data_IF_283691592274
#
_entry.id   IF_283691592274
#
_cell.length_a   1.000
_cell.length_b   1.000
_cell.length_c   1.000
_cell.angle_alpha   90.00
_cell.angle_beta   90.00
_cell.angle_gamma   90.00
#
_symmetry.space_group_name_H-M   'P 1'
#
loop_
_entity.id
_entity.type
_entity.pdbx_description
1 polymer ?
#
# COMPACT_ATOMS: atom_id res chain seq x y z
N UNK A 1 73.29 42.23 58.34
CA UNK A 1 72.70 40.81 58.43
C UNK A 1 71.17 40.44 58.08
N UNK A 2 70.60 41.25 59.04
CA UNK A 2 68.83 40.46 59.58
C UNK A 2 68.57 41.04 57.92
N UNK A 3 68.45 42.44 57.07
CA UNK A 3 68.01 42.67 56.10
C UNK A 3 67.73 41.71 55.06
N UNK A 4 68.94 41.21 54.45
CA UNK A 4 69.65 40.17 53.60
C UNK A 4 68.40 38.39 53.99
N UNK A 5 68.32 38.27 55.39
CA UNK A 5 67.54 37.45 55.52
C UNK A 5 65.95 37.28 55.39
N UNK A 6 65.29 38.71 55.81
CA UNK A 6 64.18 39.15 55.75
C UNK A 6 63.62 38.90 54.18
N UNK A 7 64.83 39.42 53.39
CA UNK A 7 64.10 39.23 51.70
C UNK A 7 64.23 37.76 51.31
N UNK A 8 65.16 37.07 51.77
CA UNK A 8 65.52 35.43 51.61
C UNK A 8 63.83 35.24 52.04
N UNK A 9 63.47 35.53 53.27
CA UNK A 9 61.89 34.80 54.24
C UNK A 9 61.00 35.36 53.40
N UNK A 10 60.99 36.33 52.72
CA UNK A 10 59.87 36.96 51.78
C UNK A 10 59.67 36.40 50.64
N UNK A 11 61.09 35.74 49.78
CA UNK A 11 60.92 35.68 48.34
C UNK A 11 60.67 34.09 48.64
N UNK A 12 60.55 32.95 49.89
CA UNK A 12 60.68 31.63 49.94
C UNK A 12 59.18 31.64 50.56
N UNK A 13 58.76 32.42 51.58
CA UNK A 13 57.15 32.56 51.26
C UNK A 13 56.58 33.09 50.16
N UNK A 14 57.22 33.62 49.59
CA UNK A 14 56.44 34.12 48.07
C UNK A 14 55.87 33.15 47.23
N UNK A 15 57.21 31.95 46.85
CA UNK A 15 57.50 31.18 45.96
C UNK A 15 56.63 29.90 46.70
N UNK A 16 56.52 29.61 47.99
CA UNK A 16 55.54 28.77 48.55
C UNK A 16 54.06 28.98 48.06
N UNK A 17 53.71 30.46 48.22
CA UNK A 17 52.17 30.85 48.10
C UNK A 17 52.28 30.77 46.56
N UNK A 18 52.86 31.53 45.67
CA UNK A 18 52.37 30.58 44.25
C UNK A 18 52.40 29.28 44.12
N UNK A 19 53.15 27.94 44.82
CA UNK A 19 53.15 26.81 44.62
C UNK A 19 52.44 26.09 44.72
N UNK A 20 51.54 26.61 46.16
CA UNK A 20 50.01 26.25 46.73
C UNK A 20 49.30 26.85 45.53
N UNK A 21 48.62 27.88 44.76
CA UNK A 21 47.73 28.45 44.43
C UNK A 21 47.76 28.27 43.05
N UNK A 22 49.05 28.09 42.36
CA UNK A 22 49.19 27.29 40.96
C UNK A 22 48.28 25.78 40.76
N UNK A 23 48.07 24.68 41.91
CA UNK A 23 47.12 23.60 41.03
C UNK A 23 45.95 23.75 41.55
N UNK A 24 45.38 24.63 42.23
CA UNK A 24 44.50 24.95 42.53
C UNK A 24 43.48 26.20 41.25
N UNK A 25 44.81 26.60 40.90
CA UNK A 25 44.04 27.98 39.88
C UNK A 25 44.19 26.67 38.33
N UNK A 26 45.30 25.92 38.18
CA UNK A 26 44.81 25.12 37.09
C UNK A 26 43.62 23.97 37.02
N UNK A 27 43.25 23.99 38.36
CA UNK A 27 41.93 22.36 38.20
C UNK A 27 40.43 23.74 38.18
N UNK A 28 40.70 24.82 38.09
CA UNK A 28 39.66 25.69 37.93
C UNK A 28 39.55 26.39 36.41
N UNK A 29 40.45 26.30 35.90
CA UNK A 29 40.78 26.50 34.23
C UNK A 29 40.42 25.01 33.77
N UNK A 30 39.70 23.74 34.14
CA UNK A 30 39.16 22.79 33.49
C UNK A 30 37.70 22.55 33.53
N UNK A 31 37.58 22.60 32.10
CA UNK A 31 36.02 22.85 31.81
C UNK A 31 35.20 21.52 32.39
N UNK A 32 34.12 21.98 32.96
CA UNK A 32 33.43 20.89 33.06
C UNK A 32 32.36 20.33 32.04
N UNK A 33 32.71 19.37 31.51
CA UNK A 33 31.61 18.58 30.42
C UNK A 33 30.45 17.91 31.03
N UNK A 34 29.32 17.86 30.56
CA UNK A 34 28.28 16.40 30.68
C UNK A 34 28.30 15.79 29.73
N UNK A 35 28.35 14.46 30.04
CA UNK A 35 28.47 13.02 29.33
C UNK A 35 27.28 12.43 29.11
N UNK A 36 27.42 11.95 27.86
CA UNK A 36 26.71 10.72 27.56
C UNK A 36 27.02 9.62 27.31
N UNK A 37 26.42 8.34 27.23
CA UNK A 37 26.85 7.36 26.51
C UNK A 37 25.45 7.16 25.51
N UNK A 38 26.47 6.36 23.82
CA UNK A 38 25.63 6.34 22.94
C UNK A 38 24.27 5.09 23.64
N UNK A 39 23.06 5.33 22.95
CA UNK A 39 21.96 4.22 23.27
C UNK A 39 21.76 3.29 22.55
N UNK A 40 21.80 2.13 22.38
CA UNK A 40 21.58 1.10 21.51
C UNK A 40 19.75 1.12 20.89
N UNK A 41 19.13 1.48 20.04
CA UNK A 41 17.68 1.41 19.49
C UNK A 41 17.51 0.61 18.89
N UNK A 42 16.40 0.21 18.95
CA UNK A 42 15.96 -0.82 18.11
C UNK A 42 15.26 -0.64 17.40
N UNK A 43 15.55 -0.01 15.66
CA UNK A 43 14.49 0.54 14.94
C UNK A 43 13.67 -0.49 14.22
N UNK A 44 12.55 0.21 14.31
CA UNK A 44 11.22 -0.67 13.26
C UNK A 44 10.79 -0.03 12.14
N UNK A 45 11.38 -0.01 10.87
CA UNK A 45 10.72 0.50 9.39
C UNK A 45 9.50 0.48 9.30
N UNK A 46 8.58 1.67 9.47
CA UNK A 46 7.02 2.02 9.17
C UNK A 46 7.08 2.59 7.80
N UNK A 47 6.14 1.68 7.31
CA UNK A 47 5.56 2.29 6.15
C UNK A 47 4.20 2.76 5.71
N UNK A 48 3.77 3.66 5.54
CA UNK A 48 2.14 4.20 5.49
C UNK A 48 1.62 4.00 4.18
N UNK A 49 0.80 3.48 4.18
CA UNK A 49 0.63 2.98 2.90
C UNK A 49 -1.26 3.41 3.01
N UNK A 50 -1.98 3.87 2.21
CA UNK A 50 -3.39 4.21 2.02
C UNK A 50 -4.19 3.55 0.53
N UNK A 51 -5.42 2.79 1.49
CA UNK A 51 -6.51 2.04 0.19
C UNK A 51 -7.88 2.10 0.78
N UNK A 52 -8.59 1.52 0.77
CA UNK A 52 -9.89 0.78 1.23
C UNK A 52 -10.32 -0.07 2.38
N UNK A 53 -10.80 -0.46 3.02
CA UNK A 53 -11.71 -1.87 3.32
C UNK A 53 -12.59 -2.09 2.30
N UNK A 54 -12.77 -3.92 1.88
CA UNK A 54 -13.38 -4.71 1.36
C UNK A 54 -13.12 -5.36 2.24
N UNK A 55 -14.72 -6.33 1.97
CA UNK A 55 -15.07 -7.46 2.20
C UNK A 55 -14.14 -8.73 1.66
N UNK A 56 -13.69 -9.49 2.17
CA UNK A 56 -12.64 -10.64 2.38
C UNK A 56 -13.65 -11.39 1.18
N UNK A 57 -14.65 -12.07 1.12
CA UNK A 57 -15.39 -12.70 0.14
C UNK A 57 -16.76 -11.81 -0.64
N UNK A 58 -16.68 -11.83 -1.30
CA UNK A 58 -17.71 -11.00 -2.26
C UNK A 58 -17.61 -12.12 -3.50
N UNK A 59 -18.99 -12.18 -3.60
CA UNK A 59 -19.78 -12.71 -4.91
C UNK A 59 -20.87 -12.23 -5.75
N UNK A 60 -20.16 -12.54 -6.95
CA UNK A 60 -21.17 -11.57 -7.91
C UNK A 60 -21.39 -12.68 -8.31
N UNK A 61 -23.31 -12.65 -8.79
CA UNK A 61 -23.85 -13.47 -9.47
C UNK A 61 -24.85 -13.25 -11.21
N UNK A 62 -23.44 -13.71 -11.92
CA UNK A 62 -23.76 -13.94 -13.13
C UNK A 62 -24.62 -14.21 -14.08
N UNK A 63 -25.60 -14.22 -14.98
CA UNK A 63 -26.02 -14.85 -15.64
C UNK A 63 -25.63 -14.56 -17.28
N UNK A 64 -25.29 -15.90 -18.15
CA UNK A 64 -25.09 -15.85 -19.11
C UNK A 64 -25.87 -15.17 -20.17
N UNK A 65 -27.13 -15.41 -19.75
CA UNK A 65 -27.93 -14.78 -20.70
C UNK A 65 -28.76 -13.97 -20.12
N UNK A 66 -29.67 -12.91 -21.14
CA UNK A 66 -30.39 -11.82 -20.57
C UNK A 66 -31.77 -12.29 -20.15
N UNK A 67 -32.12 -12.23 -18.71
CA UNK A 67 -33.33 -12.82 -18.31
C UNK A 67 -34.22 -11.85 -17.30
N UNK A 68 -35.58 -12.00 -17.86
CA UNK A 68 -36.45 -10.81 -16.62
C UNK A 68 -36.84 -11.78 -15.19
N UNK A 69 -36.87 -10.94 -14.60
CA UNK A 69 -37.24 -11.39 -13.03
C UNK A 69 -39.16 -11.35 -13.18
N UNK A 70 -39.60 -12.30 -12.60
CA UNK A 70 -41.06 -11.97 -12.13
C UNK A 70 -41.44 -11.06 -10.54
N UNK A 71 -40.32 -11.44 -10.15
CA UNK A 71 -40.19 -11.10 -8.57
C UNK A 71 -38.94 -10.85 -8.09
N UNK A 72 -38.19 -9.78 -7.57
CA UNK A 72 -36.91 -9.80 -6.69
C UNK A 72 -37.54 -9.63 -5.52
N UNK A 73 -36.55 -10.45 -4.48
CA UNK A 73 -37.08 -10.83 -2.75
C UNK A 73 -36.38 -9.99 -2.30
N UNK A 74 -35.35 -9.68 -2.95
CA UNK A 74 -34.04 -8.95 -1.75
C UNK A 74 -33.62 -7.44 -1.99
N UNK A 75 -33.48 -6.70 -0.92
CA UNK A 75 -32.88 -5.65 -1.24
C UNK A 75 -31.51 -5.35 -0.94
N UNK A 76 -30.77 -4.31 -1.23
CA UNK A 76 -29.42 -3.81 -0.68
C UNK A 76 -29.39 -3.70 0.93
N UNK A 77 -28.54 -4.21 1.86
CA UNK A 77 -28.43 -3.96 3.32
C UNK A 77 -29.11 -5.08 3.87
N UNK A 78 -29.85 -6.02 2.71
CA UNK A 78 -30.49 -7.63 3.56
C UNK A 78 -29.69 -8.85 3.44
N UNK A 79 -29.56 -9.35 4.86
CA UNK A 79 -28.73 -10.45 4.92
C UNK A 79 -29.66 -11.67 4.29
N UNK A 80 -28.52 -12.78 3.49
CA UNK A 80 -29.35 -13.54 3.03
C UNK A 80 -28.62 -15.05 3.66
N UNK A 81 -29.44 -15.88 3.13
CA UNK A 81 -28.48 -17.14 3.80
C UNK A 81 -28.26 -18.09 2.49
N UNK A 82 -27.27 -18.95 2.42
CA UNK A 82 -26.79 -19.84 1.44
C UNK A 82 -28.35 -20.55 0.86
N UNK A 83 -28.00 -20.78 -0.50
CA UNK A 83 -29.41 -21.20 -0.76
C UNK A 83 -30.51 -20.50 -1.12
N UNK A 84 -30.82 -18.93 -0.72
CA UNK A 84 -31.78 -18.33 -0.43
C UNK A 84 -32.06 -17.96 -1.53
N UNK A 85 -33.60 -17.73 -2.37
CA UNK A 85 -34.03 -17.54 -3.16
C UNK A 85 -33.78 -15.68 -3.05
N UNK A 86 -33.29 -15.21 -4.12
CA UNK A 86 -32.64 -13.68 -4.42
C UNK A 86 -34.13 -13.02 -5.44
N UNK A 87 -34.41 -13.64 -6.61
CA UNK A 87 -35.43 -13.68 -7.51
C UNK A 87 -35.59 -14.85 -8.35
N UNK A 88 -37.36 -14.53 -8.59
CA UNK A 88 -37.24 -15.47 -9.41
C UNK A 88 -38.11 -14.79 -10.65
N UNK A 89 -37.84 -16.08 -11.98
CA UNK A 89 -37.00 -15.31 -13.31
C UNK A 89 -38.47 -16.13 -13.91
N UNK A 90 -39.25 -15.15 -15.18
CA UNK A 90 -39.85 -15.27 -15.41
C UNK A 90 -39.45 -16.35 -16.97
N UNK A 91 -39.01 -17.46 -17.04
CA UNK A 91 -38.69 -18.31 -17.95
C UNK A 91 -39.81 -18.20 -19.37
N UNK A 92 -41.13 -18.13 -19.37
CA UNK A 92 -41.74 -17.75 -20.16
C UNK A 92 -41.68 -16.80 -21.18
N UNK A 93 -41.58 -15.63 -20.19
CA UNK A 93 -41.17 -14.21 -20.82
C UNK A 93 -39.73 -14.32 -21.32
N UNK A 94 -39.01 -14.42 -20.97
CA UNK A 94 -37.76 -14.67 -21.13
C UNK A 94 -37.47 -15.31 -22.19
N UNK A 95 -37.81 -16.64 -22.66
CA UNK A 95 -38.03 -17.52 -24.00
C UNK A 95 -38.56 -16.84 -24.95
N UNK A 96 -39.95 -16.11 -24.59
CA UNK A 96 -40.51 -15.31 -26.16
C UNK A 96 -39.85 -13.98 -26.41
N UNK A 97 -39.22 -13.24 -25.66
CA UNK A 97 -38.23 -12.05 -26.10
C UNK A 97 -37.16 -12.84 -26.65
N UNK A 98 -36.31 -13.88 -26.76
CA UNK A 98 -35.25 -14.75 -26.77
C UNK A 98 -35.47 -14.99 -28.58
N UNK A 99 -36.97 -15.76 -28.43
CA UNK A 99 -37.72 -15.98 -29.81
C UNK A 99 -37.86 -15.31 -30.82
N UNK A 100 -38.14 -13.85 -30.30
CA UNK A 100 -38.70 -12.73 -31.07
C UNK A 100 -37.49 -11.95 -31.56
N UNK A 101 -36.12 -12.11 -30.87
CA UNK A 101 -34.93 -11.51 -31.01
C UNK A 101 -34.58 -12.23 -32.59
N UNK A 102 -34.62 -11.07 -33.84
CA UNK A 102 -35.01 -11.73 -35.44
C UNK A 102 -34.37 -12.21 -35.27
N UNK A 103 -34.63 -13.66 -36.25
CA UNK A 103 -33.73 -14.69 -36.75
C UNK A 103 -32.74 -13.93 -37.48
N UNK A 104 -31.86 -14.64 -37.68
CA UNK A 104 -30.36 -14.35 -38.40
C UNK A 104 -31.26 -14.43 -39.54
N UNK A 105 -31.75 -14.90 -40.27
CA UNK A 105 -32.29 -15.02 -41.54
C UNK A 105 -33.06 -13.53 -41.82
N UNK A 106 -33.78 -12.61 -40.61
CA UNK A 106 -34.39 -11.63 -41.11
C UNK A 106 -33.29 -10.33 -40.78
N UNK A 107 -32.32 -10.52 -40.38
CA UNK A 107 -31.16 -9.70 -40.20
C UNK A 107 -30.39 -9.55 -41.76
N UNK A 108 -30.50 -10.82 -42.06
CA UNK A 108 -29.65 -11.40 -43.55
C UNK A 108 -30.12 -10.68 -44.55
N UNK A 109 -31.71 -10.28 -44.15
CA UNK A 109 -33.00 -9.88 -45.48
C UNK A 109 -32.72 -8.63 -45.37
N UNK A 110 -32.83 -7.79 -43.67
CA UNK A 110 -32.79 -6.02 -43.41
C UNK A 110 -31.85 -6.06 -43.72
N UNK A 111 -30.21 -6.60 -43.86
CA UNK A 111 -29.05 -6.23 -44.83
C UNK A 111 -29.05 -6.08 -46.35
N UNK A 112 -29.70 -7.58 -46.82
CA UNK A 112 -29.52 -7.26 -48.06
C UNK A 112 -31.14 -6.27 -48.74
N UNK A 113 -31.76 -5.74 -48.18
CA UNK A 113 -32.22 -4.79 -48.84
C UNK A 113 -31.34 -3.34 -48.37
N UNK A 114 -31.15 -2.92 -47.53
CA UNK A 114 -30.36 -1.42 -47.56
C UNK A 114 -28.64 -1.64 -48.33
N UNK A 115 -28.02 -3.14 -48.54
CA UNK A 115 -27.26 -3.32 -49.16
C UNK A 115 -27.25 -2.70 -50.61
N UNK A 116 -28.33 -3.47 -50.96
CA UNK A 116 -28.44 -3.11 -52.75
C UNK A 116 -28.51 -1.68 -52.95
N UNK A 117 -28.54 -0.64 -52.36
CA UNK A 117 -28.46 0.62 -52.53
C UNK A 117 -26.65 1.22 -52.33
N UNK A 118 -26.08 0.33 -51.68
CA UNK A 118 -24.54 0.51 -51.17
C UNK A 118 -23.68 0.49 -51.88
N UNK A 119 -23.16 1.13 -53.25
CA UNK A 119 -21.91 0.77 -54.20
C UNK A 119 -20.51 0.61 -53.65
N UNK A 120 -20.73 0.13 -51.87
CA UNK A 120 -19.35 0.57 -51.43
C UNK A 120 -19.23 -1.22 -51.18
N UNK A 121 -20.70 -2.32 -51.83
CA UNK A 121 -20.05 -3.74 -51.34
C UNK A 121 -19.89 -4.11 -52.58
N UNK A 122 -19.78 -3.44 -53.53
CA UNK A 122 -19.26 -4.19 -54.87
C UNK A 122 -17.92 -3.92 -54.95
N UNK A 123 -17.01 -3.21 -53.91
CA UNK A 123 -15.98 -2.77 -53.50
C UNK A 123 -15.44 -4.03 -52.77
N UNK A 124 -16.11 -3.95 -52.14
CA UNK A 124 -15.76 -5.46 -50.82
C UNK A 124 -15.85 -6.99 -51.46
N UNK A 125 -16.64 -7.01 -53.03
CA UNK A 125 -16.84 -8.29 -52.97
C UNK A 125 -15.46 -8.91 -54.33
N UNK A 126 -15.08 -7.28 -54.73
CA UNK A 126 -14.05 -7.79 -55.60
C UNK A 126 -12.72 -7.65 -54.80
N UNK A 127 -12.52 -7.51 -53.89
CA UNK A 127 -11.28 -7.72 -52.78
C UNK A 127 -11.79 -8.85 -52.56
N UNK A 128 -12.49 -9.41 -52.19
CA UNK A 128 -12.79 -10.59 -51.58
C UNK A 128 -12.58 -11.91 -52.67
N UNK A 129 -13.13 -11.82 -54.24
CA UNK A 129 -12.54 -12.11 -55.65
C UNK A 129 -11.34 -12.32 -56.13
N UNK A 130 -10.39 -11.53 -55.36
CA UNK A 130 -8.91 -11.17 -55.74
C UNK A 130 -8.38 -12.43 -54.73
N UNK A 131 -8.64 -12.51 -53.73
CA UNK A 131 -8.18 -13.62 -52.48
C UNK A 131 -7.83 -14.71 -52.91
N UNK A 132 -7.09 -15.26 -52.69
CA UNK A 132 -6.72 -17.04 -52.50
C UNK A 132 -8.05 -18.05 -51.72
N UNK A 133 -8.97 -17.23 -51.36
CA UNK A 133 -9.80 -17.60 -50.77
C UNK A 133 -10.98 -17.38 -51.43
N UNK A 134 -11.01 -16.89 -52.47
CA UNK A 134 -12.42 -16.24 -53.27
C UNK A 134 -12.82 -17.19 -54.28
N UNK A 135 -12.16 -18.43 -54.87
CA UNK A 135 -12.44 -19.01 -55.80
C UNK A 135 -13.57 -20.06 -55.36
N UNK A 136 -13.56 -20.38 -54.24
CA UNK A 136 -14.98 -21.07 -54.10
C UNK A 136 -16.46 -20.41 -53.78
N UNK A 137 -16.09 -18.99 -53.52
CA UNK A 137 -17.61 -18.31 -52.94
C UNK A 137 -18.63 -17.49 -54.22
N UNK A 138 -19.53 -18.66 -54.46
CA UNK A 138 -20.10 -17.77 -55.54
C UNK A 138 -21.15 -16.99 -55.25
N UNK A 139 -21.75 -16.69 -54.31
CA UNK A 139 -22.77 -16.10 -53.83
C UNK A 139 -22.54 -15.58 -52.56
N UNK A 140 -23.05 -14.32 -52.36
CA UNK A 140 -23.01 -14.04 -50.79
C UNK A 140 -23.61 -14.90 -49.43
N UNK A 141 -24.92 -15.48 -50.33
CA UNK A 141 -25.30 -16.66 -49.30
C UNK A 141 -24.03 -17.65 -49.10
N UNK A 142 -23.06 -18.14 -50.06
CA UNK A 142 -22.26 -18.68 -49.63
C UNK A 142 -21.11 -18.31 -48.71
N UNK A 143 -21.25 -17.14 -48.59
CA UNK A 143 -20.27 -16.10 -47.49
C UNK A 143 -20.48 -16.46 -46.28
N UNK A 144 -21.88 -16.42 -46.21
CA UNK A 144 -22.95 -16.28 -44.74
C UNK A 144 -22.74 -17.51 -44.54
N UNK A 145 -22.82 -18.97 -45.62
CA UNK A 145 -23.30 -20.21 -45.13
C UNK A 145 -21.65 -20.55 -44.93
N UNK A 146 -20.46 -20.31 -45.30
CA UNK A 146 -19.14 -20.51 -44.99
C UNK A 146 -18.32 -19.05 -43.16
N UNK A 147 -19.49 -18.10 -43.27
CA UNK A 147 -19.30 -17.74 -41.98
C UNK A 147 -19.60 -18.19 -40.98
N UNK A 148 -21.46 -18.75 -40.94
CA UNK A 148 -21.71 -19.68 -39.84
C UNK A 148 -21.94 -21.04 -39.88
N UNK A 149 -21.59 -21.41 -40.73
CA UNK A 149 -21.50 -22.90 -40.94
C UNK A 149 -23.00 -23.26 -41.81
N UNK A 150 -23.19 -24.08 -42.89
CA UNK A 150 -24.17 -24.47 -43.50
C UNK A 150 -25.34 -24.48 -42.88
N UNK A 151 -26.27 -24.07 -43.25
CA UNK A 151 -27.79 -23.95 -42.54
C UNK A 151 -28.41 -25.25 -43.22
N UNK A 152 -27.72 -26.32 -42.46
CA UNK A 152 -28.51 -27.39 -42.30
C UNK A 152 -29.76 -27.60 -41.72
N UNK A 153 -30.90 -27.74 -42.18
CA UNK A 153 -32.59 -27.51 -41.79
C UNK A 153 -32.08 -28.09 -40.11
N UNK A 154 -31.63 -29.28 -40.06
CA UNK A 154 -31.75 -29.80 -38.74
C UNK A 154 -30.71 -29.28 -37.31
N UNK A 155 -30.57 -28.01 -37.41
CA UNK A 155 -29.87 -27.14 -36.61
C UNK A 155 -31.29 -25.97 -36.72
N UNK A 156 -32.18 -26.64 -35.84
CA UNK A 156 -32.87 -25.81 -34.64
C UNK A 156 -32.00 -25.15 -33.82
N UNK A 157 -32.74 -23.68 -33.28
CA UNK A 157 -31.72 -23.10 -32.52
C UNK A 157 -31.76 -23.38 -30.98
N UNK A 158 -31.89 -24.72 -31.09
CA UNK A 158 -32.78 -25.25 -29.54
C UNK A 158 -31.26 -25.62 -28.92
N UNK A 159 -29.64 -25.14 -28.96
CA UNK A 159 -29.31 -24.88 -28.17
C UNK A 159 -30.07 -24.77 -26.63
N UNK A 160 -30.33 -25.63 -25.84
CA UNK A 160 -30.58 -25.70 -24.60
C UNK A 160 -30.22 -24.77 -23.78
N UNK A 161 -30.78 -23.15 -24.04
CA UNK A 161 -30.72 -21.86 -23.22
C UNK A 161 -30.91 -22.31 -21.63
N UNK A 162 -30.15 -22.82 -21.15
CA UNK A 162 -30.53 -22.95 -19.31
C UNK A 162 -30.92 -21.53 -18.72
N UNK A 163 -32.08 -21.25 -18.88
CA UNK A 163 -32.83 -20.64 -17.97
C UNK A 163 -33.18 -20.67 -16.91
N UNK A 164 -32.46 -20.26 -15.57
CA UNK A 164 -32.48 -20.70 -14.07
C UNK A 164 -34.15 -20.12 -13.80
N UNK A 165 -34.99 -20.97 -13.15
CA UNK A 165 -36.04 -20.92 -12.79
C UNK A 165 -36.28 -19.56 -11.59
N UNK A 166 -35.18 -19.63 -10.48
CA UNK A 166 -34.86 -18.95 -9.55
C UNK A 166 -32.77 -18.46 -9.36
N UNK A 167 -32.77 -17.56 -9.04
CA UNK A 167 -31.38 -16.92 -8.51
C UNK A 167 -31.54 -16.97 -7.20
N UNK A 168 -30.85 -17.71 -6.56
CA UNK A 168 -30.00 -17.97 -5.23
C UNK A 168 -28.82 -17.73 -4.55
N UNK A 169 -28.43 -17.19 -3.00
CA UNK A 169 -27.23 -17.07 -2.97
C UNK A 169 -26.22 -17.93 -2.87
N UNK A 170 -24.95 -17.81 -3.34
CA UNK A 170 -24.30 -18.84 -3.18
C UNK A 170 -23.62 -18.90 -1.68
N UNK A 171 -23.58 -17.95 -1.01
CA UNK A 171 -22.98 -18.07 0.54
C UNK A 171 -24.06 -16.78 1.25
N UNK A 172 -23.79 -17.58 2.85
CA UNK A 172 -24.25 -16.68 3.36
C UNK A 172 -23.70 -15.01 3.48
N UNK A 173 -24.08 -13.67 3.50
CA UNK A 173 -23.94 -12.25 3.54
C UNK A 173 -24.70 -11.13 3.69
N UNK A 174 -24.60 -10.15 3.20
CA UNK A 174 -24.70 -9.11 3.16
C UNK A 174 -25.19 -9.07 1.60
N UNK A 175 -26.50 -8.54 1.01
CA UNK A 175 -26.64 -7.77 -0.46
C UNK A 175 -25.88 -6.72 -0.69
N UNK A 176 -24.87 -6.42 -1.21
CA UNK A 176 -24.33 -4.89 -1.30
C UNK A 176 -24.63 -4.38 -2.51
N UNK A 177 -24.87 -5.01 -3.88
CA UNK A 177 -25.70 -4.36 -5.07
C UNK A 177 -26.83 -5.25 -5.89
N UNK A 178 -28.26 -4.52 -6.20
CA UNK A 178 -29.30 -5.43 -6.66
C UNK A 178 -29.31 -4.51 -8.14
N UNK A 179 -28.69 -5.17 -9.24
CA UNK A 179 -29.06 -4.64 -10.51
C UNK A 179 -30.11 -5.58 -11.15
N UNK A 180 -30.40 -6.35 -10.88
CA UNK A 180 -32.03 -6.86 -11.17
C UNK A 180 -33.34 -6.55 -10.95
N UNK A 181 -33.89 -5.97 -11.88
CA UNK A 181 -35.13 -5.47 -11.64
C UNK A 181 -36.39 -6.73 -12.10
N UNK A 182 -37.32 -6.23 -11.32
CA UNK A 182 -38.63 -7.06 -11.75
C UNK A 182 -39.53 -6.65 -13.32
N UNK A 183 -39.79 -7.13 -14.30
CA UNK A 183 -39.85 -6.87 -15.37
C UNK A 183 -39.72 -6.05 -16.43
N UNK A 184 -37.99 -6.10 -15.82
CA UNK A 184 -37.13 -5.40 -16.78
C UNK A 184 -35.94 -6.19 -17.19
N UNK A 185 -35.44 -6.78 -18.15
CA UNK A 185 -34.85 -7.51 -19.12
C UNK A 185 -33.40 -7.31 -18.60
N UNK A 186 -32.69 -7.77 -17.87
CA UNK A 186 -31.09 -8.16 -17.49
C UNK A 186 -30.25 -7.83 -18.14
N UNK A 187 -28.97 -7.18 -17.51
CA UNK A 187 -27.83 -7.05 -18.54
C UNK A 187 -26.46 -7.75 -18.60
N UNK A 188 -26.30 -8.88 -19.04
CA UNK A 188 -24.91 -9.80 -18.98
C UNK A 188 -23.93 -9.14 -18.50
N UNK A 189 -23.68 -7.94 -19.18
CA UNK A 189 -22.23 -7.60 -18.68
C UNK A 189 -21.89 -7.14 -17.57
N UNK A 190 -22.89 -7.11 -16.69
CA UNK A 190 -23.03 -6.59 -14.72
C UNK A 190 -23.20 -7.76 -14.29
N UNK A 191 -22.82 -8.27 -12.63
CA UNK A 191 -23.82 -8.89 -11.95
C UNK A 191 -24.90 -8.47 -11.59
N UNK A 192 -25.71 -9.93 -11.77
CA UNK A 192 -27.25 -8.98 -11.11
C UNK A 192 -27.30 -8.55 -9.75
N UNK A 193 -26.72 -9.49 -8.72
CA UNK A 193 -26.74 -9.62 -7.30
C UNK A 193 -25.28 -9.63 -6.96
N UNK A 194 -25.19 -8.70 -6.32
CA UNK A 194 -23.59 -9.20 -5.12
C UNK A 194 -23.79 -8.96 -3.99
N UNK A 195 -22.89 -10.11 -2.73
CA UNK A 195 -23.30 -10.75 -1.86
C UNK A 195 -21.92 -10.36 -1.25
N UNK A 196 -21.64 -9.79 -0.30
CA UNK A 196 -20.24 -9.85 0.45
C UNK A 196 -20.26 -10.82 1.98
N UNK A 197 -19.72 -11.11 2.64
CA UNK A 197 -19.28 -11.33 3.88
C UNK A 197 -18.99 -10.53 4.41
N UNK A 198 -19.70 -10.17 5.67
CA UNK A 198 -19.54 -8.90 6.62
C UNK A 198 -18.59 -9.73 7.83
N UNK A 199 -18.48 -10.87 8.22
CA UNK A 199 -17.09 -11.12 9.39
C UNK A 199 -15.97 -10.84 8.86
N UNK A 200 -15.65 -10.83 7.80
CA UNK A 200 -13.90 -11.07 6.98
C UNK A 200 -14.12 -9.36 6.28
N UNK A 201 -12.61 -8.90 6.76
CA UNK A 201 -12.51 -7.86 6.20
C UNK A 201 -10.96 -7.32 5.82
N UNK A 202 -11.00 -7.24 4.57
CA UNK A 202 -9.65 -6.96 4.02
C UNK A 202 -9.33 -4.79 4.04
N UNK A 203 -7.99 -5.15 3.88
CA UNK A 203 -7.47 -3.76 3.62
C UNK A 203 -7.09 -3.64 2.44
N UNK A 204 -7.32 -3.06 1.21
CA UNK A 204 -6.30 -3.08 -0.24
C UNK A 204 -5.56 -1.88 0.41
N UNK A 205 -4.67 -1.79 0.07
CA UNK A 205 -4.00 -0.75 0.44
C UNK A 205 -2.48 -0.96 -0.87
N UNK A 206 -2.13 0.56 -1.43
CA UNK A 206 -1.04 0.79 -1.86
C UNK A 206 0.38 1.15 -1.28
N UNK A 207 1.42 0.27 -1.73
CA UNK A 207 3.05 0.76 -1.48
C UNK A 207 3.65 1.37 -2.20
N UNK A 208 4.24 2.51 -2.05
CA UNK A 208 4.70 2.40 -3.46
C UNK A 208 6.39 1.40 -3.62
N UNK A 209 6.64 1.81 -4.77
CA UNK A 209 7.81 0.75 -5.55
C UNK A 209 9.18 0.90 -4.57
N UNK A 210 9.45 2.14 -4.12
CA UNK A 210 10.88 1.96 -3.53
C UNK A 210 11.08 1.42 -2.39
N UNK A 211 9.70 0.90 -1.74
CA UNK A 211 9.25 0.32 -0.59
C UNK A 211 8.68 -1.28 -0.52
N UNK A 212 8.11 -1.62 -1.89
CA UNK A 212 8.16 -2.68 -1.89
C UNK A 212 8.58 -4.21 -1.78
N UNK A 213 10.35 -3.68 -2.00
CA UNK A 213 11.40 -5.08 -1.40
C UNK A 213 11.51 -4.69 0.22
N UNK A 214 10.68 -4.58 1.30
CA UNK A 214 11.08 -3.76 2.39
C UNK A 214 9.47 -5.05 3.49
N UNK A 215 8.54 -4.86 2.76
CA UNK A 215 7.94 -5.31 2.91
C UNK A 215 7.40 -7.07 2.73
N UNK A 216 7.34 -8.20 3.84
CA UNK A 216 7.26 -9.44 3.43
C UNK A 216 5.66 -9.91 4.25
N UNK A 217 4.91 -10.84 3.50
CA UNK A 217 3.65 -11.49 3.54
C UNK A 217 4.08 -12.07 5.53
N UNK A 218 3.02 -11.79 6.02
CA UNK A 218 3.09 -11.82 7.95
C UNK A 218 3.11 -10.61 8.60
N UNK A 219 4.12 -9.99 7.64
CA UNK A 219 4.05 -8.25 8.37
C UNK A 219 3.04 -7.57 8.96
N UNK A 220 3.02 -7.40 10.69
CA UNK A 220 2.02 -6.47 11.39
C UNK A 220 1.75 -5.04 10.68
N UNK A 221 0.09 -4.82 10.92
CA UNK A 221 -0.15 -3.69 10.25
C UNK A 221 -1.22 -2.85 11.62
N UNK A 222 -1.13 -1.90 11.46
CA UNK A 222 -2.73 -1.16 12.42
C UNK A 222 -2.66 -0.38 11.60
N UNK A 223 -4.36 -0.81 11.03
CA UNK A 223 -5.29 0.05 10.14
C UNK A 223 -5.92 0.99 11.11
N UNK A 224 -6.08 2.04 10.39
CA UNK A 224 -7.19 3.59 10.78
C UNK A 224 -7.53 3.73 9.41
N UNK A 225 -8.71 4.74 9.96
CA UNK A 225 -9.45 5.15 9.16
C UNK A 225 -10.61 6.72 9.73
N UNK A 226 -11.03 7.39 8.18
CA UNK A 226 -12.04 8.36 9.21
C UNK A 226 -13.34 7.75 9.44
N UNK A 227 -13.75 7.13 8.59
CA UNK A 227 -15.01 6.26 8.65
C UNK A 227 -14.76 5.56 10.46
N UNK A 228 -13.87 4.60 10.56
CA UNK A 228 -13.77 4.66 11.95
C UNK A 228 -12.74 5.46 13.09
N UNK A 229 -12.55 6.70 13.06
CA UNK A 229 -11.50 7.70 13.60
C UNK A 229 -11.29 7.10 15.07
N UNK A 230 -12.11 6.69 15.61
CA UNK A 230 -12.22 6.65 17.34
C UNK A 230 -11.20 5.04 17.45
N UNK A 231 -10.91 4.32 16.46
CA UNK A 231 -11.12 2.54 16.77
C UNK A 231 -9.57 2.55 15.59
N UNK A 232 -8.59 1.33 16.06
CA UNK A 232 -7.35 1.61 14.78
C UNK A 232 -7.62 -0.50 15.15
N UNK A 233 -7.59 -0.89 13.90
CA UNK A 233 -7.23 -2.65 13.87
C UNK A 233 -6.12 -3.12 13.51
N UNK A 234 -5.84 -3.85 14.23
CA UNK A 234 -5.09 -4.87 13.87
C UNK A 234 -5.41 -5.77 12.71
N UNK A 235 -3.92 -6.04 12.44
CA UNK A 235 -4.03 -7.07 11.02
C UNK A 235 -2.39 -7.44 10.98
N UNK A 236 -2.53 -8.07 9.40
CA UNK A 236 -1.37 -8.65 8.75
C UNK A 236 -1.52 -8.34 7.54
N UNK A 237 -0.03 -8.16 6.29
CA UNK A 237 0.08 -8.75 5.13
C UNK A 237 -0.53 -10.17 4.82
N UNK A 238 -1.78 -10.41 4.32
CA UNK A 238 -1.74 -11.58 3.47
C UNK A 238 -1.63 -11.89 2.13
N UNK A 239 -1.30 -10.72 1.60
CA UNK A 239 -1.42 -10.75 -0.05
C UNK A 239 -0.20 -9.40 -0.31
N UNK A 240 0.81 -9.63 -1.02
CA UNK A 240 1.69 -8.87 -2.02
C UNK A 240 1.30 -9.23 -3.60
N UNK A 241 0.39 -8.16 -4.33
CA UNK A 241 0.24 -8.55 -5.64
C UNK A 241 1.68 -8.11 -6.36
N UNK A 242 1.68 -9.05 -7.41
CA UNK A 242 3.01 -9.79 -8.02
C UNK A 242 3.32 -8.09 -9.19
N UNK A 243 2.06 -7.30 -9.08
CA UNK A 243 2.31 -6.41 -10.72
C UNK A 243 1.72 -4.86 -9.71
N UNK A 244 2.94 -4.61 -10.41
CA UNK A 244 3.07 -3.06 -10.14
C UNK A 244 2.30 -2.05 -11.09
N UNK A 245 1.41 -1.09 -10.84
CA UNK A 245 0.50 -0.05 -11.65
C UNK A 245 1.10 1.38 -11.44
N UNK A 246 0.63 1.92 -12.26
CA UNK A 246 0.44 3.85 -11.76
C UNK A 246 -0.51 4.08 -10.82
N UNK A 247 -0.30 4.90 -9.54
CA UNK A 247 -1.31 5.18 -8.81
C UNK A 247 -2.42 6.08 -9.29
N UNK A 248 -3.56 6.27 -9.46
CA UNK A 248 -4.61 6.67 -10.03
C UNK A 248 -5.29 8.10 -9.12
N UNK A 249 -5.02 8.77 -9.74
CA UNK A 249 -5.57 10.47 -9.19
C UNK A 249 -5.01 11.20 -8.46
N UNK A 250 -3.16 10.97 -8.58
CA UNK A 250 -2.28 11.92 -8.21
C UNK A 250 -1.22 12.80 -9.57
N UNK A 251 -1.29 13.90 -9.73
CA UNK A 251 -1.03 14.74 -10.89
C UNK A 251 0.82 14.00 -11.35
N UNK A 252 1.52 13.43 -10.36
CA UNK A 252 2.98 12.55 -10.21
C UNK A 252 1.89 10.87 -10.11
N UNK A 253 2.66 10.67 -11.59
CA UNK A 253 2.28 9.13 -11.75
C UNK A 253 3.06 8.36 -10.80
N UNK A 254 2.74 8.28 -9.59
CA UNK A 254 3.73 7.36 -8.80
C UNK A 254 3.79 5.51 -9.32
N UNK A 255 4.55 5.02 -9.06
CA UNK A 255 4.47 3.48 -9.24
C UNK A 255 4.20 2.67 -7.91
N UNK A 256 3.08 1.77 -7.59
CA UNK A 256 2.62 1.09 -6.81
C UNK A 256 2.66 -0.02 -6.74
N UNK A 257 2.41 -1.22 -5.68
CA UNK A 257 2.48 -2.52 -5.47
C UNK A 257 0.60 -2.33 -4.66
N UNK A 258 0.12 -3.31 -5.22
CA UNK A 258 -1.68 -3.54 -4.02
C UNK A 258 -0.95 -4.49 -3.07
N UNK A 259 -1.26 -4.37 -2.05
CA UNK A 259 -0.91 -5.33 -0.55
C UNK A 259 -2.38 -5.16 -0.21
N UNK A 260 -2.63 -6.15 0.12
CA UNK A 260 -3.99 -6.55 0.76
C UNK A 260 -3.52 -7.32 2.41
N UNK A 261 -4.47 -6.52 3.16
CA UNK A 261 -4.38 -6.81 4.76
C UNK A 261 -5.49 -7.61 5.54
N UNK A 262 -5.49 -8.36 5.94
CA UNK A 262 -6.13 -9.22 6.81
C UNK A 262 -6.47 -8.28 7.95
N UNK A 263 -7.52 -8.34 8.38
CA UNK A 263 -7.82 -6.88 9.78
C UNK A 263 -8.31 -8.46 10.82
N UNK A 264 -7.59 -8.88 11.95
CA UNK A 264 -7.78 -9.91 12.65
C UNK A 264 -8.97 -9.74 12.92
N UNK A 265 -9.74 -8.82 13.74
CA UNK A 265 -10.72 -8.65 15.05
C UNK A 265 -11.79 -7.34 14.26
N UNK A 266 -12.02 -7.58 12.98
CA UNK A 266 -13.44 -6.92 12.59
C UNK A 266 -14.31 -6.91 13.09
N UNK A 267 -14.84 -5.66 13.01
CA UNK A 267 -16.28 -5.46 14.09
C UNK A 267 -17.74 -4.55 13.20
N UNK A 268 -18.49 -4.47 13.61
CA UNK A 268 -19.64 -3.80 12.55
C UNK A 268 -19.17 -2.69 11.93
N UNK A 269 -18.53 -1.80 13.18
CA UNK A 269 -18.05 -0.21 12.39
C UNK A 269 -17.39 -0.23 11.52
N UNK A 270 -16.41 -1.53 10.79
CA UNK A 270 -15.92 -1.39 9.37
C UNK A 270 -17.05 -1.74 8.35
N UNK A 271 -17.26 -0.71 6.81
CA UNK A 271 -17.45 -1.06 5.95
C UNK A 271 -17.19 -0.88 4.42
N UNK A 272 -17.55 -2.12 4.18
CA UNK A 272 -16.62 -1.71 2.58
C UNK A 272 -16.66 -0.67 1.78
N UNK A 273 -15.44 -0.07 1.58
CA UNK A 273 -15.35 1.32 0.55
C UNK A 273 -15.15 2.04 1.55
N UNK A 274 -15.09 1.83 2.76
CA UNK A 274 -14.06 2.90 3.72
C UNK A 274 -13.37 3.24 3.75
N UNK A 275 -12.59 4.25 3.63
CA UNK A 275 -11.11 4.50 3.26
C UNK A 275 -9.88 4.04 4.29
N UNK A 276 -8.82 3.60 4.03
CA UNK A 276 -8.04 2.83 5.22
C UNK A 276 -6.69 3.62 4.70
N UNK A 277 -6.03 3.47 6.16
CA UNK A 277 -4.42 3.63 6.20
C UNK A 277 -3.68 2.72 6.88
N UNK A 278 -2.99 1.92 6.59
CA UNK A 278 -2.38 1.00 7.26
C UNK A 278 -0.60 1.85 7.60
N UNK A 279 -0.67 1.14 8.52
CA UNK A 279 0.89 1.41 9.08
C UNK A 279 1.33 0.20 9.39
N UNK A 280 2.59 -0.33 7.81
CA UNK A 280 2.32 -1.50 8.41
C UNK A 280 4.04 -1.33 8.74
N UNK A 281 4.18 -2.21 9.90
CA UNK A 281 5.64 -2.32 10.48
C UNK A 281 6.55 -3.72 9.92
N UNK A 282 7.98 -3.11 9.37
CA UNK A 282 8.45 -4.36 8.95
C UNK A 282 9.65 -5.28 9.75
N UNK A 283 9.60 -6.37 9.24
CA UNK A 283 10.73 -7.04 10.04
C UNK A 283 12.01 -6.85 9.72
N UNK A 284 12.43 -6.08 9.28
CA UNK A 284 13.50 -5.51 9.10
C UNK A 284 13.49 -4.37 10.77
N UNK A 285 14.29 -4.82 11.38
CA UNK A 285 14.33 -4.44 12.57
C UNK A 285 15.91 -4.81 12.97
N UNK A 286 16.56 -3.35 12.99
CA UNK A 286 17.67 -3.63 12.97
C UNK A 286 18.37 -2.59 14.49
N UNK A 287 19.20 -2.76 15.11
CA UNK A 287 20.18 -2.55 16.41
C UNK A 287 20.49 -1.11 15.58
N UNK A 288 20.49 -0.09 16.06
CA UNK A 288 21.34 1.29 15.84
C UNK A 288 22.12 1.91 16.85
N UNK A 289 22.87 2.50 16.62
CA UNK A 289 23.72 3.78 17.91
C UNK A 289 23.15 4.73 17.65
N UNK A 290 22.26 5.25 18.70
CA UNK A 290 21.86 6.98 18.33
C UNK A 290 22.73 7.99 19.37
N UNK A 291 22.62 8.77 19.28
CA UNK A 291 23.24 10.15 19.81
C UNK A 291 22.53 10.98 19.54
N UNK A 292 22.33 11.94 20.82
CA UNK A 292 21.67 13.21 20.30
C UNK A 292 22.47 14.36 19.83
N UNK A 293 21.36 15.30 19.01
CA UNK A 293 22.19 15.94 18.11
C UNK A 293 23.47 17.35 18.78
N UNK A 294 23.05 17.24 20.04
CA UNK A 294 23.79 18.28 20.51
C UNK A 294 25.04 17.50 20.82
N UNK A 295 25.38 16.39 20.64
CA UNK A 295 26.66 15.73 20.28
C UNK A 295 27.50 15.95 19.34
N UNK A 296 26.83 16.36 18.56
CA UNK A 296 26.98 16.27 16.93
C UNK A 296 28.27 17.53 16.50
N UNK A 297 29.10 17.90 16.02
CA UNK A 297 30.20 19.09 15.94
C UNK A 297 29.92 18.97 14.42
N UNK A 298 29.89 19.80 13.34
CA UNK A 298 30.55 19.97 12.15
C UNK A 298 31.56 21.09 11.77
N UNK A 299 32.71 20.81 11.25
CA UNK A 299 33.94 21.72 10.42
C UNK A 299 33.39 22.10 9.57
N UNK A 300 34.81 23.12 9.11
CA UNK A 300 34.80 24.27 7.98
C UNK A 300 34.40 22.90 6.72
N UNK A 301 34.63 21.79 6.71
CA UNK A 301 34.57 20.81 5.27
C UNK A 301 33.74 19.77 5.99
N UNK A 302 32.20 20.51 6.43
CA UNK A 302 31.39 19.59 6.50
C UNK A 302 31.52 18.31 7.01
N UNK A 303 32.54 17.88 7.89
CA UNK A 303 33.09 17.12 8.19
C UNK A 303 32.14 16.54 9.52
N UNK A 304 31.39 15.71 10.13
CA UNK A 304 30.40 15.67 11.27
C UNK A 304 31.47 15.11 12.27
N UNK A 305 31.69 15.22 13.53
CA UNK A 305 32.43 14.75 14.17
C UNK A 305 32.15 14.98 15.80
N UNK A 306 32.12 14.04 16.79
CA UNK A 306 31.89 14.18 18.72
C UNK A 306 32.84 14.19 19.17
N UNK A 307 33.23 14.96 20.60
CA UNK A 307 34.28 14.80 21.15
C UNK A 307 33.85 13.19 22.17
N UNK A 308 34.48 12.71 22.38
CA UNK A 308 34.98 11.23 23.01
C UNK A 308 36.13 11.47 24.20
N UNK A 309 35.48 11.37 25.47
CA UNK A 309 36.10 11.38 26.77
C UNK A 309 37.31 10.34 26.79
N UNK A 310 38.59 10.58 26.47
CA UNK A 310 39.60 9.30 26.91
C UNK A 310 40.67 9.77 27.65
N UNK A 311 41.03 9.32 28.60
CA UNK A 311 42.02 9.36 29.77
C UNK A 311 41.55 10.76 30.21
N UNK A 312 40.97 10.87 30.41
CA UNK A 312 40.16 12.23 31.02
C UNK A 312 40.23 13.44 30.22
N UNK A 313 40.45 13.43 29.22
CA UNK A 313 40.69 13.73 27.52
C UNK A 313 39.65 14.60 26.83
N UNK A 314 38.99 15.59 26.47
CA UNK A 314 37.96 15.41 24.84
C UNK A 314 39.24 15.64 23.72
N UNK A 315 38.66 14.09 22.85
CA UNK A 315 39.58 13.41 21.77
C UNK A 315 38.25 13.95 20.26
N UNK A 316 38.96 14.47 19.38
CA UNK A 316 37.59 14.47 18.35
C UNK A 316 38.05 13.34 17.92
N UNK A 317 36.49 12.75 17.27
CA UNK A 317 36.62 11.95 15.95
C UNK A 317 35.80 11.90 15.85
N UNK A 318 35.99 11.95 14.51
CA UNK A 318 34.98 11.83 13.25
C UNK A 318 34.22 10.83 12.95
N UNK A 319 32.96 10.58 12.88
CA UNK A 319 31.67 10.30 12.54
C UNK A 319 31.39 10.60 11.44
N UNK A 320 30.37 8.85 10.87
CA UNK A 320 29.35 9.12 9.80
C UNK A 320 27.99 8.74 9.94
N UNK A 321 27.32 9.62 10.15
CA UNK A 321 25.28 9.53 11.04
C UNK A 321 25.03 9.06 9.61
N UNK A 322 23.86 8.87 9.99
CA UNK A 322 22.47 8.17 9.38
C UNK A 322 20.99 8.70 9.21
N UNK A 323 20.35 7.52 9.39
CA UNK A 323 18.84 7.85 9.66
C UNK A 323 18.96 9.18 11.01
N UNK A 324 17.90 10.11 10.84
CA UNK A 324 17.73 11.14 11.72
C UNK A 324 16.88 10.76 11.99
N UNK A 325 16.31 10.87 13.50
CA UNK A 325 15.29 10.62 14.21
C UNK A 325 14.32 11.61 15.03
N UNK A 326 13.69 11.52 15.96
CA UNK A 326 13.08 12.73 16.44
C UNK A 326 13.84 13.08 17.96
N UNK A 327 14.47 11.72 18.16
CA UNK A 327 15.35 11.81 19.86
C UNK A 327 16.75 12.23 19.30
N UNK A 328 16.97 12.13 18.17
CA UNK A 328 18.58 11.94 17.97
C UNK A 328 19.02 11.32 16.42
N UNK A 329 20.47 11.23 16.27
CA UNK A 329 20.88 10.95 14.94
C UNK A 329 21.46 9.29 14.93
N UNK A 330 21.45 8.42 14.34
CA UNK A 330 22.07 7.41 13.97
C UNK A 330 23.42 7.38 13.54
N UNK A 331 24.50 6.85 14.31
CA UNK A 331 26.16 6.66 13.98
C UNK A 331 26.20 5.48 13.25
N UNK A 332 26.39 5.56 11.81
CA UNK A 332 26.92 4.40 11.28
C UNK A 332 28.03 4.15 11.16
N UNK A 333 29.20 4.90 11.89
CA UNK A 333 30.35 4.11 11.69
C UNK A 333 31.47 5.67 12.37
N UNK A 334 32.34 5.34 13.14
CA UNK A 334 33.36 5.77 14.38
C UNK A 334 33.34 5.86 15.75
N UNK A 335 32.01 5.49 16.27
CA UNK A 335 31.55 5.35 17.62
C UNK A 335 31.28 3.91 17.90
N UNK A 336 31.47 3.76 19.14
CA UNK A 336 31.82 2.69 19.98
C UNK A 336 30.78 2.67 20.68
N UNK A 337 29.96 1.86 21.64
CA UNK A 337 28.77 1.34 22.70
C UNK A 337 28.82 2.24 23.45
N UNK A 338 29.93 2.22 24.06
CA UNK A 338 30.52 2.58 25.92
C UNK A 338 31.43 3.76 25.68
N UNK A 339 31.72 4.33 24.41
CA UNK A 339 32.17 5.57 24.70
C UNK A 339 31.60 6.71 25.58
N UNK A 340 32.04 7.91 25.99
CA UNK A 340 31.40 8.52 26.97
C UNK A 340 31.48 10.18 25.92
N UNK A 341 30.48 10.73 25.41
CA UNK A 341 30.73 11.56 24.55
C UNK A 341 30.30 12.82 25.28
N UNK A 342 30.67 13.78 24.78
CA UNK A 342 30.34 15.72 24.79
C UNK A 342 29.23 16.04 24.42
N UNK A 343 28.30 16.41 25.26
CA UNK A 343 27.44 16.95 25.03
C UNK A 343 27.33 18.34 24.79
N UNK A 344 27.86 19.08 25.42
CA UNK A 344 28.53 20.70 25.28
C UNK A 344 29.59 21.22 24.74
N UNK A 345 29.59 20.51 23.24
CA UNK A 345 30.94 20.67 22.74
C UNK A 345 31.45 21.70 22.56
N UNK A 346 30.91 22.86 22.47
CA UNK A 346 31.46 24.12 22.06
C UNK A 346 32.60 24.92 23.52
N UNK A 347 32.57 24.36 24.40
CA UNK A 347 33.30 24.91 25.65
C UNK A 347 34.79 23.92 25.07
N UNK A 348 35.15 23.04 24.52
CA UNK A 348 36.00 21.97 24.49
C UNK A 348 36.83 22.30 22.98
N UNK A 349 38.25 21.83 23.16
CA UNK A 349 38.95 21.51 21.96
C UNK A 349 39.54 20.29 22.12
N UNK A 350 39.93 19.73 21.20
CA UNK A 350 40.50 17.97 21.47
C UNK A 350 41.93 18.45 21.64
N UNK A 351 41.93 17.17 22.67
CA UNK A 351 43.22 17.01 23.61
C UNK A 351 43.32 18.09 25.26
N UNK A 352 42.07 19.16 25.48
CA UNK A 352 42.04 19.66 26.58
C UNK A 352 41.71 18.71 27.76
N UNK A 353 42.11 18.92 28.78
CA UNK A 353 41.60 17.76 30.18
C UNK A 353 40.24 18.47 30.76
N UNK A 354 39.47 17.26 30.24
CA UNK A 354 37.95 18.04 31.21
C UNK A 354 37.60 17.20 32.28
N UNK A 355 36.22 17.84 32.94
CA UNK A 355 36.20 17.18 34.22
C UNK A 355 34.27 16.86 34.34
N UNK A 356 34.10 15.51 34.50
CA UNK A 356 32.50 14.71 33.67
C UNK A 356 31.67 16.05 35.08
N UNK A 357 30.33 16.34 34.71
CA UNK A 357 29.35 16.28 35.79
C UNK A 357 28.79 15.16 35.45
N UNK A 358 28.69 14.36 36.82
CA UNK A 358 27.60 13.26 37.17
C UNK A 358 26.30 14.01 36.94
N UNK A 359 25.70 13.40 35.84
CA UNK A 359 24.45 13.92 35.74
C UNK A 359 23.76 13.13 36.76
#
# INVERSE_FOLDING_TARGET
MALKQIAALLLAAGSFGVAAVMPAAVLRMVPTVTCITPKQVLYEKRINASGTIEAQNTKEIYLETPVIASSVQVSVGDYVKKDQVLATIDTTLTKSIMEQSIPAKDLANLFSEDLQQASDLAGLYSVLQSSPLGSNIGSFEDLVSAAYGSTDESLTPNSYIYIPETITAPMDGIVTSVEVKSDVLSRTAKPLITISDTGSYVAMVTVGESYSSDIQVGDPAVITGTGFAEKSYEGHISKIYPVARKASGTAVQETVVDVEITIDNPDDSLKSGFTARAEIMTNARRNMLMIPYEAIQQDENNIEYVYVVQDSKAVRRDITTGLELLDGVEVTNGLGENELLVTNASAVKTGVRVRLLRG
#
